data_IF_431483936882
#
_entry.id   IF_431483936882
#
_cell.length_a   1.000
_cell.length_b   1.000
_cell.length_c   1.000
_cell.angle_alpha   90.00
_cell.angle_beta   90.00
_cell.angle_gamma   90.00
#
_symmetry.space_group_name_H-M   'P 1'
#
loop_
_entity.id
_entity.type
_entity.pdbx_description
1 polymer ?
#
# COMPACT_ATOMS: atom_id res chain seq x y z
N UNK A 1 -1.31 -8.46 -6.99
CA UNK A 1 -2.63 -8.20 -6.45
C UNK A 1 -2.44 -6.44 -5.91
N UNK A 2 -3.25 -5.69 -6.82
CA UNK A 2 -2.89 -3.96 -6.31
C UNK A 2 -3.31 -3.47 -5.60
N UNK A 3 -2.66 -2.50 -4.50
CA UNK A 3 -2.59 -2.09 -3.06
C UNK A 3 -3.55 -0.57 -2.79
N UNK A 4 -4.73 -1.27 -2.31
CA UNK A 4 -5.24 0.09 -1.91
C UNK A 4 -4.97 1.07 -0.29
N UNK A 5 -4.72 1.95 -0.60
CA UNK A 5 -4.74 3.01 0.73
C UNK A 5 -5.64 4.02 1.54
N UNK A 6 -5.66 3.46 2.20
CA UNK A 6 -7.12 4.01 2.82
C UNK A 6 -6.37 5.02 3.50
N UNK A 7 -7.55 6.16 3.58
CA UNK A 7 -6.86 7.56 4.62
C UNK A 7 -7.49 7.39 5.90
N UNK A 8 -7.31 8.10 7.02
CA UNK A 8 -7.33 8.35 8.14
C UNK A 8 -8.68 7.83 8.12
N UNK A 9 -9.27 9.03 7.42
CA UNK A 9 -11.07 9.30 7.85
C UNK A 9 -12.19 8.18 7.27
N UNK A 10 -11.51 7.34 6.17
CA UNK A 10 -11.89 6.07 5.48
C UNK A 10 -11.79 4.85 6.32
N UNK A 11 -10.77 4.85 7.24
CA UNK A 11 -10.72 4.13 8.26
C UNK A 11 -11.53 2.99 8.70
N UNK A 12 -12.83 3.69 9.26
CA UNK A 12 -14.01 3.14 9.68
C UNK A 12 -14.61 2.31 8.84
N UNK A 13 -14.34 2.52 7.67
CA UNK A 13 -15.37 1.61 6.36
C UNK A 13 -14.24 0.32 6.35
N UNK A 14 -13.27 0.09 6.72
CA UNK A 14 -12.49 -0.86 6.05
C UNK A 14 -12.20 -1.88 7.36
N UNK A 15 -12.77 -1.52 8.82
CA UNK A 15 -12.16 -2.12 9.73
C UNK A 15 -11.09 -1.84 10.51
N UNK A 16 -10.42 -1.05 9.80
CA UNK A 16 -9.23 0.02 10.85
C UNK A 16 -7.81 -0.45 9.48
N UNK A 17 -8.25 -0.84 8.53
CA UNK A 17 -7.28 -1.76 7.74
C UNK A 17 -6.48 -0.16 6.60
N UNK A 18 -5.12 -0.30 7.16
CA UNK A 18 -4.18 0.87 6.17
C UNK A 18 -4.28 0.47 4.86
N UNK A 19 -4.27 -0.59 4.23
CA UNK A 19 -3.64 -0.81 3.19
C UNK A 19 -4.79 -2.66 2.96
N UNK A 20 -5.31 -2.43 1.80
CA UNK A 20 -6.13 -3.57 0.90
C UNK A 20 -6.11 -4.43 0.11
N UNK A 21 -5.65 -5.52 -0.03
CA UNK A 21 -5.07 -6.12 -1.36
C UNK A 21 -6.25 -6.30 -2.19
N UNK A 22 -6.41 -5.89 -3.23
CA UNK A 22 -7.09 -6.65 -3.87
C UNK A 22 -6.60 -6.94 -5.35
N UNK A 23 -7.88 -7.89 -5.77
CA UNK A 23 -7.13 -8.13 -7.56
C UNK A 23 -8.24 -7.76 -8.48
N UNK A 24 -7.96 -7.38 -9.18
CA UNK A 24 -8.68 -6.30 -10.60
C UNK A 24 -7.70 -5.90 -12.00
N UNK A 25 -7.96 -5.64 -13.06
CA UNK A 25 -7.53 -5.49 -14.30
C UNK A 25 -7.80 -4.04 -14.54
N UNK A 26 -8.48 -3.16 -13.79
CA UNK A 26 -8.80 -2.26 -13.89
C UNK A 26 -9.46 -1.27 -12.75
N UNK A 27 -9.55 -0.18 -12.89
CA UNK A 27 -9.83 0.72 -11.51
C UNK A 27 -11.08 0.60 -10.97
N UNK A 28 -11.85 0.79 -12.04
CA UNK A 28 -13.54 0.33 -12.20
C UNK A 28 -14.26 -0.94 -11.48
N UNK A 29 -13.41 -2.10 -11.49
CA UNK A 29 -13.19 -3.41 -10.77
C UNK A 29 -12.60 -3.26 -9.76
N UNK A 30 -11.32 -3.02 -9.37
CA UNK A 30 -10.72 -2.25 -8.35
C UNK A 30 -11.48 -2.00 -7.24
N UNK A 31 -12.36 -0.77 -7.29
CA UNK A 31 -13.42 0.25 -6.71
C UNK A 31 -14.26 -1.13 -6.56
N UNK A 32 -15.31 -2.09 -6.89
CA UNK A 32 -16.14 -2.33 -6.90
C UNK A 32 -15.56 -3.95 -5.85
N UNK A 33 -14.33 -4.31 -6.44
CA UNK A 33 -13.67 -5.37 -5.37
C UNK A 33 -13.14 -5.04 -4.29
N UNK A 34 -13.37 -3.60 -3.77
CA UNK A 34 -13.48 -3.11 -2.43
C UNK A 34 -14.56 -2.79 -1.89
N UNK A 35 -15.35 -2.23 -2.81
CA UNK A 35 -16.83 -2.57 -2.25
C UNK A 35 -17.87 -3.55 -1.88
N UNK A 36 -17.39 -4.62 -2.58
CA UNK A 36 -17.71 -6.13 -1.98
C UNK A 36 -17.23 -6.70 -1.17
N UNK A 37 -15.92 -6.21 -0.64
CA UNK A 37 -15.34 -6.30 0.89
C UNK A 37 -16.06 -5.57 2.02
N UNK A 38 -16.02 -4.46 1.38
CA UNK A 38 -16.01 -3.55 2.58
C UNK A 38 -17.13 -2.50 2.00
N UNK A 39 -18.19 -2.38 1.80
CA UNK A 39 -19.61 -1.81 1.70
C UNK A 39 -19.79 -0.42 1.59
N UNK A 40 -20.11 0.76 1.18
CA UNK A 40 -20.04 1.90 1.42
C UNK A 40 -18.80 3.25 0.80
N UNK A 41 -17.79 1.95 0.55
CA UNK A 41 -16.34 2.40 -0.33
C UNK A 41 -17.05 2.99 -1.55
N UNK A 42 -17.72 2.42 -2.80
CA UNK A 42 -18.11 2.77 -3.54
C UNK A 42 -19.31 3.87 -3.55
N UNK A 43 -20.30 4.14 -3.09
CA UNK A 43 -20.64 5.67 -2.44
C UNK A 43 -19.87 6.66 -2.08
N UNK A 44 -18.56 6.86 -1.70
CA UNK A 44 -17.83 7.61 -1.03
C UNK A 44 -16.81 7.90 -2.08
N UNK A 45 -16.54 7.43 -3.06
CA UNK A 45 -15.67 7.56 -4.47
C UNK A 45 -16.44 7.57 -5.51
N UNK A 46 -17.51 7.08 -6.02
CA UNK A 46 -18.43 7.45 -7.19
C UNK A 46 -19.63 8.18 -6.53
N UNK A 47 -19.98 8.85 -7.85
CA UNK A 47 -21.51 9.57 -8.07
C UNK A 47 -22.54 8.32 -8.13
N UNK A 48 -23.88 9.50 -7.98
CA UNK A 48 -24.95 8.32 -8.96
C UNK A 48 -24.57 7.62 -10.18
N UNK A 49 -23.97 8.48 -11.16
CA UNK A 49 -23.21 8.10 -12.09
C UNK A 49 -22.56 7.33 -12.51
N UNK A 50 -21.64 6.54 -11.45
CA UNK A 50 -20.54 5.99 -11.94
C UNK A 50 -19.38 6.81 -11.98
N UNK A 51 -19.43 8.13 -11.79
CA UNK A 51 -18.16 8.39 -11.79
C UNK A 51 -17.34 9.21 -10.96
N UNK A 52 -16.15 9.26 -11.06
CA UNK A 52 -15.42 9.52 -9.64
C UNK A 52 -15.92 10.78 -9.27
N UNK A 53 -16.01 11.34 -8.02
CA UNK A 53 -16.96 12.14 -7.28
C UNK A 53 -15.60 13.56 -7.35
N UNK A 54 -15.74 14.86 -7.76
CA UNK A 54 -14.66 15.90 -7.43
C UNK A 54 -13.87 16.43 -5.98
N UNK A 55 -14.77 15.87 -5.01
CA UNK A 55 -14.35 15.99 -3.77
C UNK A 55 -13.10 14.64 -3.37
N UNK A 56 -13.03 13.99 -4.01
CA UNK A 56 -12.02 12.66 -4.05
C UNK A 56 -11.38 12.94 -5.13
N UNK A 57 -9.82 12.51 -4.64
CA UNK A 57 -8.72 12.54 -6.13
C UNK A 57 -8.29 11.10 -5.67
N UNK A 58 -8.26 10.18 -6.84
CA UNK A 58 -7.06 8.65 -6.40
C UNK A 58 -6.36 8.67 -7.79
N UNK A 59 -5.28 8.33 -6.96
CA UNK A 59 -3.75 8.11 -7.57
C UNK A 59 -3.75 6.78 -7.82
N UNK A 60 -2.93 6.36 -8.80
CA UNK A 60 -2.61 4.94 -9.53
C UNK A 60 -0.83 5.21 -9.65
N UNK A 61 0.11 4.60 -8.58
CA UNK A 61 1.41 4.47 -8.69
C UNK A 61 1.88 6.52 -8.57
N UNK A 62 0.87 6.87 -8.17
CA UNK A 62 1.24 8.47 -7.70
C UNK A 62 0.94 8.82 -8.70
N UNK A 63 0.43 8.57 -10.13
CA UNK A 63 -1.07 9.46 -11.28
C UNK A 63 -1.86 9.52 -10.59
N UNK A 64 -2.52 11.03 -10.94
CA UNK A 64 -3.98 11.27 -10.97
C UNK A 64 -4.61 10.17 -12.00
N UNK A 65 -5.45 9.74 -11.88
CA UNK A 65 -6.25 8.67 -12.82
C UNK A 65 -7.40 9.77 -13.71
N UNK A 66 -7.50 10.88 -13.37
CA UNK A 66 -8.24 11.58 -13.54
C UNK A 66 -8.08 12.30 -15.20
N UNK A 67 -6.53 13.00 -15.12
CA UNK A 67 -5.74 12.83 -16.22
C UNK A 67 -5.30 11.94 -17.06
N UNK A 68 -5.66 10.78 -16.95
CA UNK A 68 -5.08 9.72 -17.83
C UNK A 68 -6.82 8.80 -18.62
N UNK A 69 -6.95 7.89 -18.35
CA UNK A 69 -8.04 6.45 -18.85
C UNK A 69 -8.99 7.09 -17.75
N UNK A 70 -8.99 7.26 -16.57
CA UNK A 70 -10.59 7.49 -15.24
C UNK A 70 -10.50 6.01 -14.70
N UNK A 71 -11.52 5.55 -14.77
CA UNK A 71 -11.76 4.40 -14.26
C UNK A 71 -11.71 3.23 -14.77
N UNK A 72 -11.47 3.42 -16.12
CA UNK A 72 -10.58 2.60 -17.21
C UNK A 72 -9.38 2.69 -17.33
N UNK A 73 -8.26 2.86 -16.70
CA UNK A 73 -7.00 2.96 -16.07
C UNK A 73 -7.01 1.56 -15.48
N UNK A 74 -5.58 0.97 -16.36
CA UNK A 74 -5.60 -0.78 -15.89
C UNK A 74 -5.06 -0.33 -15.26
N UNK A 75 -4.93 -1.35 -13.64
CA UNK A 75 -4.40 -1.55 -12.62
C UNK A 75 -3.67 -2.82 -12.82
N UNK A 76 -2.29 -3.01 -12.21
CA UNK A 76 -1.47 -4.06 -12.40
C UNK A 76 -1.46 -4.66 -10.72
N UNK A 77 -0.84 -6.04 -10.73
CA UNK A 77 -0.74 -6.48 -9.61
C UNK A 77 0.09 -5.98 -8.91
N UNK A 78 0.89 -4.98 -8.94
CA UNK A 78 2.03 -4.71 -8.69
C UNK A 78 1.76 -3.15 -7.75
N UNK A 79 0.64 -2.42 -8.42
CA UNK A 79 0.25 -0.93 -8.42
C UNK A 79 -0.17 -1.12 -7.22
N UNK A 80 -0.38 0.37 -6.51
CA UNK A 80 -0.57 1.16 -5.46
C UNK A 80 -1.31 2.43 -5.96
N UNK A 81 -2.98 1.84 -5.23
CA UNK A 81 -3.85 2.69 -5.58
C UNK A 81 -3.76 3.56 -4.29
N UNK A 82 -3.96 4.90 -4.07
CA UNK A 82 -4.14 5.91 -3.13
C UNK A 82 -4.91 6.95 -3.01
N UNK A 83 -6.01 6.75 -2.30
CA UNK A 83 -7.50 8.03 -1.90
C UNK A 83 -7.34 9.05 -0.79
N UNK A 84 -7.14 10.28 -1.76
CA UNK A 84 -6.96 11.37 -1.17
C UNK A 84 -8.59 11.77 -1.54
N UNK A 85 -8.81 12.29 0.11
CA UNK A 85 -9.94 13.39 0.19
C UNK A 85 -9.57 14.68 0.01
N UNK A 86 -10.85 15.40 -0.28
CA UNK A 86 -9.89 16.80 -0.58
C UNK A 86 -9.99 17.79 0.83
N UNK A 87 -10.63 17.23 1.75
CA UNK A 87 -10.71 17.63 3.22
C UNK A 87 -9.59 16.91 3.90
N UNK A 88 -8.86 16.54 3.84
CA UNK A 88 -7.51 15.14 4.02
C UNK A 88 -6.46 16.65 4.35
N UNK A 89 -6.74 17.31 5.68
CA UNK A 89 -6.08 18.21 6.49
C UNK A 89 -5.78 17.50 7.61
N UNK A 90 -4.31 16.64 7.96
CA UNK A 90 -3.83 15.78 8.95
C UNK A 90 -3.12 14.73 8.78
N UNK A 91 -2.03 14.90 8.83
CA UNK A 91 -1.21 13.86 9.53
C UNK A 91 -1.60 12.34 8.88
N UNK A 92 -0.92 11.89 7.91
CA UNK A 92 -0.82 10.68 7.30
C UNK A 92 0.10 10.29 6.64
N UNK A 93 1.19 10.34 6.75
CA UNK A 93 2.22 10.12 6.07
C UNK A 93 2.50 8.94 4.97
N UNK A 94 1.79 9.54 3.97
CA UNK A 94 1.74 8.78 2.41
C UNK A 94 3.53 8.13 2.25
N UNK A 95 3.96 7.31 2.55
CA UNK A 95 5.69 6.79 2.63
C UNK A 95 4.71 6.29 1.28
N UNK A 96 5.68 6.61 0.21
CA UNK A 96 5.70 5.69 -1.04
C UNK A 96 6.91 4.77 -0.62
N UNK A 97 6.30 3.18 -0.65
CA UNK A 97 7.55 2.02 -0.37
C UNK A 97 7.42 2.22 -2.20
N UNK A 98 8.72 2.95 -2.07
CA UNK A 98 9.51 2.47 -3.32
C UNK A 98 9.97 0.66 -3.36
N UNK A 99 8.83 0.20 -4.12
CA UNK A 99 9.61 -0.95 -4.48
C UNK A 99 11.00 -1.12 -4.68
N UNK A 100 11.73 -1.85 -3.43
CA UNK A 100 13.10 -1.97 -4.20
C UNK A 100 12.93 -3.37 -5.02
N UNK A 101 12.58 -3.14 -6.57
CA UNK A 101 12.43 -4.64 -7.48
C UNK A 101 14.37 -4.78 -7.94
N UNK A 102 14.19 -5.87 -7.04
CA UNK A 102 15.72 -6.86 -7.69
C UNK A 102 17.13 -6.49 -7.60
N UNK A 103 17.82 -6.78 -6.85
CA UNK A 103 18.82 -7.04 -7.01
C UNK A 103 18.75 -8.95 -7.21
N UNK A 104 18.93 -9.12 -8.02
CA UNK A 104 19.00 -10.54 -8.43
C UNK A 104 19.86 -11.31 -7.55
N UNK A 105 19.66 -12.35 -6.70
CA UNK A 105 20.57 -13.15 -5.74
C UNK A 105 21.75 -14.22 -7.02
N UNK A 106 22.52 -13.63 -7.62
CA UNK A 106 23.46 -14.37 -8.03
C UNK A 106 24.15 -15.42 -7.32
N UNK A 107 23.41 -16.74 -7.26
CA UNK A 107 24.12 -17.99 -6.72
C UNK A 107 25.63 -17.40 -6.89
N UNK A 108 26.97 -17.40 -6.10
CA UNK A 108 28.17 -18.19 -6.42
C UNK A 108 28.46 -18.44 -5.23
N UNK A 109 28.75 -20.22 -5.18
CA UNK A 109 29.27 -20.81 -4.09
C UNK A 109 30.82 -20.76 -4.43
N UNK A 110 31.63 -20.18 -3.15
CA UNK A 110 32.59 -19.75 -3.04
C UNK A 110 33.50 -19.13 -1.69
N UNK A 111 33.91 -20.07 -0.83
CA UNK A 111 34.91 -19.58 0.38
C UNK A 111 35.16 -18.57 1.01
N UNK A 112 34.59 -18.79 2.31
CA UNK A 112 36.07 -18.94 3.08
C UNK A 112 35.68 -18.96 4.66
N UNK A 113 35.75 -20.55 5.25
CA UNK A 113 35.73 -20.70 6.81
C UNK A 113 37.26 -20.24 7.52
N UNK A 114 36.80 -19.45 8.42
CA UNK A 114 37.66 -19.31 9.44
C UNK A 114 37.56 -18.58 10.68
N UNK A 115 37.56 -18.65 11.80
CA UNK A 115 37.98 -19.34 12.73
C UNK A 115 37.26 -18.88 13.97
N UNK A 116 37.06 -20.10 15.02
CA UNK A 116 36.29 -19.33 16.35
C UNK A 116 38.41 -19.69 17.02
N UNK A 117 38.23 -18.20 18.20
CA UNK A 117 38.35 -19.03 19.49
C UNK A 117 37.77 -18.02 20.51
N UNK A 118 37.15 -19.64 21.54
CA UNK A 118 36.75 -18.74 23.07
C UNK A 118 37.59 -17.98 23.64
N UNK A 119 36.95 -17.26 24.46
CA UNK A 119 37.99 -16.72 25.95
C UNK A 119 36.35 -16.70 26.92
N UNK A 120 36.70 -17.74 27.75
CA UNK A 120 35.75 -17.42 28.81
C UNK A 120 36.29 -16.28 29.85
N UNK A 121 35.77 -15.73 30.35
CA UNK A 121 35.82 -15.07 31.98
C UNK A 121 34.02 -14.68 31.95
N UNK A 122 33.96 -14.83 33.52
CA UNK A 122 33.45 -14.02 34.58
C UNK A 122 33.20 -12.27 34.86
N UNK A 123 32.19 -11.77 34.94
CA UNK A 123 32.00 -10.59 35.74
C UNK A 123 30.55 -10.46 35.92
N UNK A 124 29.65 -10.97 36.55
CA UNK A 124 28.43 -10.46 37.46
C UNK A 124 29.13 -9.74 38.54
N UNK A 125 29.05 -8.98 38.81
CA UNK A 125 29.72 -7.50 39.89
C UNK A 125 28.15 -7.19 40.74
N UNK A 126 28.64 -7.25 41.95
CA UNK A 126 27.75 -6.92 43.13
C UNK A 126 27.79 -5.05 42.78
N UNK A 127 26.17 -5.15 43.13
CA UNK A 127 25.65 -3.64 43.35
C UNK A 127 24.53 -3.59 44.72
N UNK A 128 24.65 -3.35 46.06
CA UNK A 128 24.30 -3.22 47.01
C UNK A 128 23.48 -2.02 47.06
#
# INVERSE_FOLDING_TARGET
>A
MAQFRIPGPLRRLSDGQVTVPVEAADLASAIDALDARYPGFRDRLLDEKGELRQFVNVYVNDEDVRLGAGLRAKVGSDDEIAIVPAVAGGTGAISPSVRQRGFRHLNNPGFCTVATPGINSRQWGDAG
#
